data_IF_390901532193
#
_entry.id   IF_390901532193
#
_cell.length_a   1.000
_cell.length_b   1.000
_cell.length_c   1.000
_cell.angle_alpha   90.00
_cell.angle_beta   90.00
_cell.angle_gamma   90.00
#
_symmetry.space_group_name_H-M   'P 1'
#
loop_
_entity.id
_entity.type
_entity.pdbx_description
1 polymer ?
#
# COMPACT_ATOMS: atom_id res chain seq x y z
N UNK A 1 16.55 16.93 -13.08
CA UNK A 1 16.10 15.81 -13.11
C UNK A 1 16.65 14.92 -12.59
N UNK A 2 16.29 13.89 -11.37
CA UNK A 2 17.40 12.88 -11.00
C UNK A 2 17.25 11.94 -11.73
N UNK A 3 18.55 11.44 -11.94
CA UNK A 3 19.34 10.38 -12.41
C UNK A 3 18.40 9.25 -12.56
N UNK A 4 18.10 8.26 -13.63
CA UNK A 4 17.37 6.77 -13.77
C UNK A 4 18.22 6.52 -12.77
N UNK A 5 19.36 6.00 -12.43
CA UNK A 5 20.16 5.44 -11.62
C UNK A 5 19.63 5.75 -9.83
N UNK A 6 19.02 6.84 -9.88
CA UNK A 6 18.87 7.49 -8.30
C UNK A 6 17.58 6.79 -7.91
N UNK A 7 16.81 7.29 -9.17
CA UNK A 7 15.03 6.61 -9.49
C UNK A 7 14.71 5.14 -8.72
N UNK A 8 15.95 4.79 -9.27
CA UNK A 8 15.72 3.24 -9.14
C UNK A 8 16.01 2.61 -7.90
N UNK A 9 17.29 3.58 -7.54
CA UNK A 9 17.57 3.19 -5.97
C UNK A 9 16.97 3.47 -5.31
N UNK A 10 15.91 4.41 -5.30
CA UNK A 10 15.20 5.12 -4.42
C UNK A 10 13.76 4.46 -4.20
N UNK A 11 13.00 3.77 -5.31
CA UNK A 11 12.19 2.67 -5.67
C UNK A 11 12.52 1.41 -5.61
N UNK A 12 13.56 0.76 -5.57
CA UNK A 12 13.77 -0.47 -4.92
C UNK A 12 14.19 -0.24 -3.41
N UNK A 13 14.48 0.42 -2.89
CA UNK A 13 14.28 0.78 -1.03
C UNK A 13 13.08 0.70 -0.06
N UNK A 14 12.05 1.77 -1.18
CA UNK A 14 10.92 1.51 -1.26
C UNK A 14 10.08 0.27 -1.26
N UNK A 15 10.85 -0.30 -2.18
CA UNK A 15 9.95 -2.14 -2.13
C UNK A 15 10.08 -3.01 -1.47
N UNK A 16 11.31 -2.55 -1.38
CA UNK A 16 12.17 -3.72 -0.19
C UNK A 16 11.57 -3.22 1.64
N UNK A 17 11.63 -2.07 1.56
CA UNK A 17 11.04 -1.42 2.79
C UNK A 17 9.11 -1.89 3.32
N UNK A 18 8.71 -1.55 1.88
CA UNK A 18 7.22 -2.19 2.03
C UNK A 18 6.96 -3.64 2.48
N UNK A 19 7.87 -4.30 1.16
CA UNK A 19 7.61 -5.92 1.58
C UNK A 19 8.23 -6.43 2.90
N UNK A 20 9.12 -5.57 3.62
CA UNK A 20 9.94 -5.64 4.80
C UNK A 20 8.53 -5.89 5.86
N UNK A 21 8.25 -4.71 5.93
CA UNK A 21 6.55 -3.92 6.85
C UNK A 21 5.46 -5.03 6.48
N UNK A 22 5.41 -5.41 5.50
CA UNK A 22 4.60 -6.40 5.20
C UNK A 22 4.71 -7.70 5.93
N UNK A 23 5.93 -8.30 6.03
CA UNK A 23 6.31 -9.33 6.56
C UNK A 23 5.95 -9.25 8.16
N UNK A 24 5.85 -8.55 8.75
CA UNK A 24 5.50 -8.03 10.40
C UNK A 24 3.96 -7.84 10.35
N UNK A 25 3.29 -8.28 9.25
CA UNK A 25 1.90 -8.34 9.62
C UNK A 25 1.66 -10.04 9.89
N UNK A 26 2.63 -10.51 9.58
CA UNK A 26 2.18 -12.00 9.87
C UNK A 26 2.81 -12.82 11.02
N UNK A 27 3.52 -11.67 12.10
CA UNK A 27 3.40 -11.74 13.17
C UNK A 27 2.63 -11.90 14.30
N UNK A 28 2.16 -12.93 15.49
CA UNK A 28 1.32 -13.24 15.90
C UNK A 28 0.53 -11.79 16.28
N UNK A 29 1.55 -10.94 16.81
CA UNK A 29 0.95 -9.62 17.36
C UNK A 29 0.24 -8.61 16.53
N UNK A 30 0.68 -8.69 15.26
CA UNK A 30 0.07 -7.86 14.40
C UNK A 30 -1.22 -8.45 13.59
N UNK A 31 -1.38 -9.85 13.98
CA UNK A 31 -2.43 -10.60 12.84
C UNK A 31 -4.06 -10.40 13.32
N UNK A 32 -4.66 -9.96 12.45
CA UNK A 32 -6.39 -9.37 12.44
C UNK A 32 -6.94 -10.62 11.42
N UNK A 33 -7.35 -12.21 11.97
CA UNK A 33 -8.18 -12.67 11.39
C UNK A 33 -9.26 -11.81 10.32
N UNK A 34 -9.63 -12.77 9.37
CA UNK A 34 -9.91 -12.37 8.39
C UNK A 34 -10.42 -10.80 7.85
N UNK A 35 -9.20 -10.17 8.19
CA UNK A 35 -8.92 -8.34 7.62
C UNK A 35 -9.69 -8.23 6.53
N UNK A 36 -9.72 -8.41 5.67
CA UNK A 36 -10.75 -8.11 3.87
C UNK A 36 -12.21 -8.36 4.47
N UNK A 37 -12.40 -9.53 4.84
CA UNK A 37 -14.08 -9.57 5.70
C UNK A 37 -14.21 -8.35 6.60
N UNK A 38 -13.42 -7.89 7.51
CA UNK A 38 -13.63 -7.00 8.57
C UNK A 38 -14.04 -5.52 7.04
N UNK A 39 -12.81 -5.07 6.32
CA UNK A 39 -12.97 -4.14 5.82
C UNK A 39 -13.98 -4.18 4.57
N UNK A 40 -14.64 -5.34 4.11
CA UNK A 40 -15.76 -5.59 2.74
C UNK A 40 -17.17 -5.44 4.10
N UNK A 41 -16.93 -6.10 5.17
CA UNK A 41 -18.01 -5.86 5.92
C UNK A 41 -19.54 -5.13 5.02
N UNK A 42 -20.68 -5.75 5.10
CA UNK A 42 -22.08 -5.03 4.27
C UNK A 42 -22.96 -4.53 5.35
N UNK A 43 -22.65 -4.68 6.43
CA UNK A 43 -23.39 -4.42 7.89
C UNK A 43 -22.77 -4.09 9.14
N UNK A 44 -23.66 -3.02 9.57
CA UNK A 44 -22.91 -2.70 10.74
C UNK A 44 -22.40 -3.52 11.74
N UNK A 45 -23.97 -4.38 11.76
CA UNK A 45 -23.92 -6.07 13.02
C UNK A 45 -22.28 -6.97 12.86
N UNK A 46 -22.00 -7.11 11.47
CA UNK A 46 -20.99 -8.07 11.10
C UNK A 46 -19.53 -6.98 11.56
N UNK A 47 -19.50 -5.38 11.50
CA UNK A 47 -18.31 -4.84 11.19
C UNK A 47 -18.01 -5.29 13.05
N UNK A 48 -18.96 -4.37 13.56
CA UNK A 48 -19.09 -4.67 14.80
C UNK A 48 -18.54 -5.65 15.70
N UNK A 49 -19.29 -6.79 15.30
CA UNK A 49 -18.67 -8.51 15.37
C UNK A 49 -17.57 -8.67 15.23
N UNK A 50 -16.86 -8.20 14.48
CA UNK A 50 -15.35 -8.79 14.01
C UNK A 50 -14.36 -7.91 14.94
N UNK A 51 -14.64 -6.39 14.83
CA UNK A 51 -13.84 -5.51 16.06
C UNK A 51 -13.93 -5.77 17.17
N UNK A 52 -15.31 -6.21 17.77
CA UNK A 52 -15.30 -6.31 19.14
C UNK A 52 -14.26 -7.90 20.06
N UNK A 53 -14.15 -8.72 18.71
CA UNK A 53 -13.62 -10.52 18.73
C UNK A 53 -11.89 -10.00 18.60
N UNK A 54 -11.19 -8.66 18.45
CA UNK A 54 -10.24 -8.39 17.93
C UNK A 54 -9.76 -7.36 18.28
N UNK A 55 -9.92 -6.55 19.17
CA UNK A 55 -9.77 -5.35 19.93
C UNK A 55 -8.13 -4.80 19.82
N UNK A 56 -7.66 -5.30 20.68
CA UNK A 56 -6.13 -5.65 20.81
C UNK A 56 -5.28 -5.71 19.63
N UNK A 57 -5.63 -6.60 18.91
CA UNK A 57 -5.07 -7.34 17.68
C UNK A 57 -5.21 -5.94 16.67
N UNK A 58 -6.45 -5.34 16.34
CA UNK A 58 -6.55 -4.89 15.55
C UNK A 58 -5.40 -3.51 15.67
N UNK A 59 -6.11 -2.87 17.28
CA UNK A 59 -4.49 -1.51 17.67
C UNK A 59 -3.19 -1.66 17.18
N UNK A 60 -2.86 -2.92 17.34
CA UNK A 60 -1.75 -2.92 17.11
C UNK A 60 -0.82 -3.27 15.58
N UNK A 61 -2.13 -3.79 14.60
CA UNK A 61 -2.41 -3.98 13.50
C UNK A 61 -2.14 -2.80 12.75
N UNK A 62 -3.34 -1.62 13.43
CA UNK A 62 -3.44 -0.02 12.74
C UNK A 62 -1.82 0.69 13.17
N UNK A 63 -1.30 0.19 14.00
CA UNK A 63 0.05 1.06 14.50
C UNK A 63 1.28 0.47 13.61
N UNK A 64 0.99 -0.42 13.14
CA UNK A 64 1.91 -1.10 11.84
C UNK A 64 1.61 -0.75 10.96
N UNK A 65 0.29 -0.55 10.30
CA UNK A 65 -0.27 -0.02 9.22
C UNK A 65 -0.04 1.53 8.94
N UNK A 66 0.15 2.60 10.21
CA UNK A 66 0.80 3.62 9.51
C UNK A 66 2.28 3.83 9.24
N UNK A 67 2.67 2.46 9.62
CA UNK A 67 4.60 2.45 8.97
C UNK A 67 4.56 2.00 7.48
N UNK A 68 3.08 0.83 7.50
CA UNK A 68 3.20 0.46 6.09
C UNK A 68 2.42 1.34 4.95
N UNK A 69 1.48 2.38 5.29
CA UNK A 69 1.22 3.67 4.35
C UNK A 69 1.87 4.31 3.68
N UNK A 70 2.98 4.89 4.72
CA UNK A 70 4.54 5.32 4.38
C UNK A 70 4.65 5.08 3.43
N UNK A 71 5.80 4.08 3.90
CA UNK A 71 6.00 3.10 2.46
C UNK A 71 5.46 2.80 1.36
N UNK A 72 4.30 2.67 1.58
CA UNK A 72 3.83 2.02 0.01
C UNK A 72 3.22 3.31 -0.45
N UNK A 73 3.20 4.41 0.04
CA UNK A 73 2.90 5.49 -0.89
C UNK A 73 4.22 6.15 -1.08
N UNK A 74 5.11 6.25 -0.56
CA UNK A 74 6.81 6.62 -1.45
C UNK A 74 6.80 5.53 -2.26
N UNK A 75 6.40 4.25 -2.44
CA UNK A 75 6.79 3.18 -3.11
C UNK A 75 5.97 3.74 -4.69
N UNK A 76 4.61 4.49 -4.62
CA UNK A 76 3.52 4.51 -5.55
C UNK A 76 4.02 6.07 -6.24
N UNK A 77 4.81 6.93 -5.18
CA UNK A 77 5.28 8.11 -5.62
C UNK A 77 6.53 7.79 -6.36
N UNK A 78 7.05 6.91 -6.00
CA UNK A 78 8.79 6.81 -7.00
C UNK A 78 8.16 5.86 -8.40
N UNK A 79 7.16 5.07 -8.14
CA UNK A 79 6.86 3.87 -9.49
C UNK A 79 6.69 5.14 -10.13
N UNK A 80 5.98 6.49 -10.16
CA UNK A 80 5.17 7.25 -11.08
C UNK A 80 6.09 7.99 -11.52
N UNK A 81 7.27 8.24 -10.96
CA UNK A 81 8.35 9.15 -11.11
C UNK A 81 9.55 8.28 -12.14
N UNK A 82 9.28 6.81 -11.78
CA UNK A 82 10.76 6.12 -12.96
C UNK A 82 9.66 5.99 -14.03
N UNK A 83 8.33 5.49 -14.26
CA UNK A 83 7.66 5.34 -15.16
C UNK A 83 7.78 6.97 -15.76
N UNK A 84 7.85 7.94 -15.59
CA UNK A 84 7.41 9.16 -16.34
C UNK A 84 8.75 9.63 -16.78
N UNK A 85 10.02 8.91 -16.16
CA UNK A 85 11.92 9.23 -16.60
C UNK A 85 11.65 8.24 -17.71
N UNK A 86 11.04 7.09 -17.63
CA UNK A 86 10.94 6.12 -18.81
C UNK A 86 10.44 6.18 -20.08
N UNK A 87 9.07 6.67 -19.94
CA UNK A 87 8.30 7.29 -21.07
C UNK A 87 8.79 8.41 -21.31
N UNK A 88 10.11 9.14 -20.88
CA UNK A 88 10.03 10.62 -21.18
C UNK A 88 9.14 11.58 -20.89
N UNK A 89 8.03 11.09 -20.40
CA UNK A 89 6.54 12.12 -20.02
C UNK A 89 7.74 13.55 -19.27
N UNK A 90 7.11 14.67 -19.66
CA UNK A 90 8.06 15.58 -19.28
C UNK A 90 7.12 16.41 -18.37
N UNK A 91 5.94 15.88 -17.75
CA UNK A 91 5.11 16.95 -16.70
C UNK A 91 3.78 15.35 -16.62
N UNK A 92 4.14 15.16 -15.41
CA UNK A 92 3.17 14.12 -14.53
C UNK A 92 2.14 15.08 -13.92
N UNK A 93 1.49 15.69 -14.11
CA UNK A 93 0.83 17.01 -13.55
C UNK A 93 -0.79 16.27 -12.44
N UNK A 94 -0.31 15.18 -12.23
CA UNK A 94 -1.34 14.48 -11.07
C UNK A 94 -0.79 13.76 -10.72
N UNK A 95 0.64 13.80 -10.61
CA UNK A 95 1.24 12.83 -9.75
C UNK A 95 0.98 12.35 -8.00
N UNK A 96 0.60 14.28 -7.57
CA UNK A 96 -0.07 14.09 -5.95
C UNK A 96 -1.45 13.08 -6.09
N UNK A 97 -2.20 12.38 -7.21
CA UNK A 97 -2.89 11.00 -6.70
C UNK A 97 -2.46 10.05 -6.27
N UNK A 98 -1.25 9.98 -6.21
CA UNK A 98 -0.37 8.29 -5.74
C UNK A 98 -0.83 8.58 -3.75
N UNK A 99 -0.88 9.67 -3.50
CA UNK A 99 -0.91 10.24 -2.33
C UNK A 99 -2.53 9.62 -1.32
N UNK A 100 -3.51 9.78 -2.57
CA UNK A 100 -4.88 9.63 -2.26
C UNK A 100 -5.25 8.01 -1.92
N UNK A 101 -4.68 6.87 -2.18
CA UNK A 101 -4.84 5.53 -1.19
C UNK A 101 -4.73 5.66 0.13
N UNK A 102 -3.06 6.25 1.04
CA UNK A 102 -2.48 6.92 1.53
C UNK A 102 -3.48 7.44 2.48
N UNK A 103 -4.01 8.81 1.70
CA UNK A 103 -5.15 9.31 2.77
C UNK A 103 -6.24 8.64 3.33
N UNK A 104 -6.57 7.69 2.17
CA UNK A 104 -8.17 7.05 2.88
C UNK A 104 -7.66 5.85 3.38
N UNK A 105 -6.59 5.23 3.84
CA UNK A 105 -6.10 4.48 4.69
C UNK A 105 -5.77 5.11 5.87
N UNK A 106 -5.49 6.42 5.98
CA UNK A 106 -5.19 6.85 7.15
C UNK A 106 -6.73 7.13 7.78
N UNK A 107 -7.79 7.63 6.79
CA UNK A 107 -8.84 8.14 7.09
C UNK A 107 -9.72 6.41 7.77
N UNK A 108 -9.68 5.83 7.13
CA UNK A 108 -10.14 4.15 7.87
C UNK A 108 -9.45 3.76 9.18
N UNK A 109 -8.40 3.89 9.02
CA UNK A 109 -7.56 3.47 10.21
C UNK A 109 -8.19 4.69 11.37
N UNK A 110 -8.34 5.69 11.42
CA UNK A 110 -8.93 6.56 12.32
C UNK A 110 -10.09 6.07 12.41
N UNK A 111 -11.14 5.77 11.65
CA UNK A 111 -12.58 5.55 11.80
C UNK A 111 -12.62 4.07 12.43
N UNK A 112 -11.62 3.42 12.39
CA UNK A 112 -11.47 2.15 12.76
C UNK A 112 -11.40 2.33 14.41
N UNK A 113 -10.44 2.71 14.94
CA UNK A 113 -10.23 3.29 16.17
C UNK A 113 -11.02 3.68 16.64
N UNK A 114 -11.97 4.72 16.18
CA UNK A 114 -12.91 5.38 16.90
C UNK A 114 -14.05 4.80 16.97
N UNK A 115 -14.46 3.74 16.26
CA UNK A 115 -15.22 2.28 16.32
C UNK A 115 -14.82 2.01 17.69
N UNK A 116 -13.44 1.36 17.87
CA UNK A 116 -13.15 0.83 19.14
C UNK A 116 -13.20 1.28 19.98
N UNK A 117 -13.01 2.77 20.33
CA UNK A 117 -13.23 3.35 21.29
C UNK A 117 -14.61 4.01 21.78
N UNK A 118 -15.38 4.03 20.80
CA UNK A 118 -16.94 4.37 21.33
C UNK A 118 -17.74 3.35 21.12
N UNK A 119 -17.46 2.29 20.73
CA UNK A 119 -18.26 0.74 20.14
C UNK A 119 -19.68 1.09 19.25
N UNK A 120 -19.48 2.27 18.69
CA UNK A 120 -20.43 2.83 17.80
C UNK A 120 -20.50 2.59 16.12
N UNK A 121 -20.67 1.28 15.94
CA UNK A 121 -20.52 0.92 13.95
C UNK A 121 -21.79 1.87 13.60
N UNK A 122 -23.00 2.11 14.41
CA UNK A 122 -23.85 1.83 13.25
C UNK A 122 -23.70 3.21 13.00
N UNK A 123 -23.29 3.99 13.79
CA UNK A 123 -23.49 6.16 12.87
C UNK A 123 -21.98 5.90 12.12
N UNK A 124 -20.94 5.11 12.38
CA UNK A 124 -19.59 5.33 11.45
C UNK A 124 -19.40 4.33 10.42
N UNK A 125 -20.71 3.63 10.08
CA UNK A 125 -20.47 2.22 9.06
C UNK A 125 -20.58 2.96 8.19
N UNK A 126 -21.59 3.76 7.60
CA UNK A 126 -21.51 4.27 6.12
C UNK A 126 -20.63 5.16 5.75
N UNK A 127 -19.67 6.04 6.28
CA UNK A 127 -18.29 6.57 6.12
C UNK A 127 -16.90 5.67 5.88
N UNK A 128 -17.08 4.79 6.70
CA UNK A 128 -15.93 3.84 6.60
C UNK A 128 -16.44 2.49 5.75
N UNK A 129 -17.70 2.33 5.75
CA UNK A 129 -18.17 1.83 3.64
C UNK A 129 -17.37 2.22 2.72
N UNK A 130 -18.22 3.48 2.41
CA UNK A 130 -17.50 4.18 1.31
C UNK A 130 -15.69 4.80 0.91
N UNK A 131 -15.05 4.73 2.72
CA UNK A 131 -13.88 4.98 2.26
C UNK A 131 -12.83 3.85 2.04
N UNK A 132 -13.28 2.34 2.78
CA UNK A 132 -12.91 1.47 1.99
C UNK A 132 -13.02 1.18 0.46
N UNK A 133 -13.70 1.33 0.09
CA UNK A 133 -14.34 1.16 -0.92
C UNK A 133 -13.08 2.13 -2.22
N UNK A 134 -13.50 2.88 -1.74
CA UNK A 134 -12.90 4.08 -2.79
C UNK A 134 -11.19 4.32 -2.33
N UNK A 135 -10.34 3.85 -1.42
CA UNK A 135 -9.50 3.28 -1.28
C UNK A 135 -8.74 1.98 -2.13
N UNK A 136 -9.64 0.94 -2.20
CA UNK A 136 -9.76 -0.15 -2.90
C UNK A 136 -9.29 0.29 -4.72
N UNK A 137 -10.33 0.87 -4.91
CA UNK A 137 -10.48 1.61 -6.19
C UNK A 137 -9.09 2.40 -6.54
N UNK A 138 -8.60 2.74 -5.47
CA UNK A 138 -7.42 3.97 -5.99
C UNK A 138 -6.31 3.03 -5.68
N UNK A 139 -6.19 1.59 -4.62
CA UNK A 139 -4.74 1.49 -4.70
C UNK A 139 -4.17 0.34 -5.21
N UNK A 140 -5.20 -0.37 -6.16
CA UNK A 140 -5.29 -1.37 -6.60
C UNK A 140 -4.63 -0.75 -8.45
N UNK A 141 -4.67 -0.10 -9.06
CA UNK A 141 -3.98 0.82 -9.81
C UNK A 141 -2.65 1.20 -10.01
N UNK A 142 -2.45 1.58 -8.25
CA UNK A 142 -1.14 1.76 -8.09
C UNK A 142 -0.03 0.73 -7.59
N UNK A 143 -1.07 0.23 -6.97
CA UNK A 143 0.08 -1.44 -6.70
C UNK A 143 -0.12 -1.99 -8.28
N UNK A 144 -0.58 -1.97 -8.90
CA UNK A 144 -0.36 -2.48 -10.29
C UNK A 144 1.01 -1.91 -11.34
N UNK A 145 0.85 -0.77 -10.93
CA UNK A 145 1.83 0.35 -11.73
C UNK A 145 3.02 -0.53 -10.73
N UNK A 146 3.23 -0.39 -9.74
CA UNK A 146 4.54 -0.59 -8.47
C UNK A 146 4.84 -2.26 -8.92
N UNK A 147 3.88 -2.67 -9.24
CA UNK A 147 4.39 -4.40 -9.58
C UNK A 147 4.92 -4.52 -11.11
N UNK A 148 4.32 -4.07 -12.21
CA UNK A 148 4.99 -3.54 -13.50
C UNK A 148 6.30 -3.16 -13.37
N UNK A 149 6.44 -2.19 -12.19
CA UNK A 149 8.34 -1.60 -12.37
C UNK A 149 8.93 -2.70 -11.91
N UNK A 150 8.23 -3.21 -10.64
CA UNK A 150 9.34 -4.61 -10.54
C UNK A 150 9.79 -5.62 -11.37
N UNK A 151 8.27 -5.55 -12.08
CA UNK A 151 8.81 -6.88 -13.50
C UNK A 151 9.70 -6.23 -14.38
N UNK A 152 9.28 -5.10 -14.79
CA UNK A 152 10.35 -4.08 -15.99
C UNK A 152 11.97 -4.53 -15.35
N UNK A 153 11.86 -3.96 -14.31
CA UNK A 153 13.45 -3.85 -13.70
C UNK A 153 14.18 -5.27 -13.36
N UNK A 154 13.90 -6.20 -12.91
CA UNK A 154 14.02 -7.81 -12.95
C UNK A 154 14.30 -8.15 -14.43
N UNK A 155 13.77 -7.91 -15.40
CA UNK A 155 13.87 -8.07 -17.25
C UNK A 155 15.20 -7.85 -17.43
N UNK A 156 15.00 -6.00 -17.40
CA UNK A 156 16.41 -5.97 -17.33
C UNK A 156 17.79 -6.11 -16.79
N UNK A 157 17.68 -6.03 -15.40
CA UNK A 157 18.56 -7.34 -15.16
C UNK A 157 19.06 -8.28 -15.56
N UNK A 158 17.77 -9.24 -15.64
CA UNK A 158 18.25 -10.43 -16.52
C UNK A 158 18.90 -10.50 -18.17
N UNK A 159 18.44 -9.51 -18.76
CA UNK A 159 19.06 -9.12 -20.46
C UNK A 159 20.68 -8.79 -19.65
N UNK A 160 21.22 -7.55 -19.09
CA UNK A 160 22.04 -7.04 -19.01
C UNK A 160 23.51 -8.71 -18.58
N UNK A 161 22.45 -9.39 -17.02
CA UNK A 161 23.36 -10.96 -16.84
C UNK A 161 23.81 -11.49 -17.82
N UNK A 162 22.50 -11.24 -19.22
CA UNK A 162 22.94 -12.47 -20.32
C UNK A 162 23.84 -11.59 -21.60
N UNK A 163 23.98 -10.64 -21.18
CA UNK A 163 24.59 -9.65 -22.15
C UNK A 163 26.29 -10.11 -21.92
N UNK A 164 26.50 -10.17 -20.76
CA UNK A 164 28.00 -10.18 -19.71
C UNK A 164 28.56 -11.29 -20.00
N UNK A 165 27.52 -12.58 -20.02
CA UNK A 165 27.96 -13.88 -20.15
C UNK A 165 28.18 -14.12 -21.57
N UNK A 166 27.78 -13.87 -22.45
CA UNK A 166 28.27 -13.48 -24.05
C UNK A 166 29.99 -12.93 -23.90
N UNK A 167 29.86 -11.85 -23.83
CA UNK A 167 31.39 -11.10 -24.12
C UNK A 167 32.13 -11.95 -23.21
N UNK A 168 32.19 -12.63 -22.15
CA UNK A 168 33.01 -13.99 -21.30
C UNK A 168 33.73 -15.07 -22.16
N UNK A 169 32.75 -15.32 -23.40
CA UNK A 169 33.09 -16.55 -23.99
C UNK A 169 33.89 -16.07 -24.89
#
# INVERSE_FOLDING_TARGET
MKSSKVLKQLWLACFSATALTATWFLAPYFKVENILALQFSCTPGDLCFMINGQETALRHNLLLDFGFIVCYTLLFYYSIQLMGHLLKLSKLHYTWLCLLPGLLDVAENIITLNIIDSNNCTAIFTPFFYIVRIKWLTVLPFGLLALMMGVYLLLEYLDEQSCRREKQK
#
